data_IF_347284632471
#
_entry.id   IF_347284632471
#
_cell.length_a   1.000
_cell.length_b   1.000
_cell.length_c   1.000
_cell.angle_alpha   90.00
_cell.angle_beta   90.00
_cell.angle_gamma   90.00
#
_symmetry.space_group_name_H-M   'P 1'
#
loop_
_entity.id
_entity.type
_entity.pdbx_description
1 polymer ?
#
# COMPACT_ATOMS: atom_id res chain seq x y z
N UNK A 1 27.59 -5.68 -1.37
CA UNK A 1 26.16 -5.11 -0.87
C UNK A 1 24.93 -5.66 -1.79
N UNK A 2 24.14 -6.20 -1.49
CA UNK A 2 23.15 -7.20 -2.11
C UNK A 2 22.94 -6.09 -3.01
N UNK A 3 22.34 -6.26 -3.78
CA UNK A 3 21.91 -5.67 -5.41
C UNK A 3 20.28 -5.94 -5.18
N UNK A 4 19.41 -5.27 -4.41
CA UNK A 4 18.06 -5.50 -3.42
C UNK A 4 16.95 -5.10 -5.16
N UNK A 5 16.78 -5.92 -5.77
CA UNK A 5 15.54 -5.82 -7.06
C UNK A 5 14.59 -5.33 -6.17
N UNK A 6 14.44 -4.52 -6.46
CA UNK A 6 12.98 -3.61 -6.20
C UNK A 6 11.91 -4.44 -6.54
N UNK A 7 11.42 -5.04 -6.07
CA UNK A 7 9.92 -5.74 -6.39
C UNK A 7 9.00 -4.48 -6.31
N UNK A 8 8.14 -4.50 -7.23
CA UNK A 8 7.13 -3.88 -7.16
C UNK A 8 6.44 -3.23 -5.83
N UNK A 9 5.83 -4.34 -4.93
CA UNK A 9 5.68 -4.27 -3.65
C UNK A 9 6.55 -3.15 -2.95
N UNK A 10 7.66 -2.61 -3.36
CA UNK A 10 8.96 -2.08 -2.83
C UNK A 10 8.87 -0.87 -3.53
N UNK A 11 8.28 -0.87 -4.22
CA UNK A 11 8.21 0.35 -5.25
C UNK A 11 7.08 1.24 -4.22
N UNK A 12 6.31 0.51 -4.48
CA UNK A 12 4.68 0.91 -4.23
C UNK A 12 4.73 1.23 -2.59
N UNK A 13 5.23 0.55 -2.01
CA UNK A 13 5.52 1.09 -0.46
C UNK A 13 6.13 2.60 -0.36
N UNK A 14 7.13 2.84 -0.86
CA UNK A 14 8.10 3.99 -0.97
C UNK A 14 7.07 5.84 -1.71
N UNK A 15 5.94 4.67 -2.45
CA UNK A 15 5.49 5.69 -2.78
C UNK A 15 3.99 6.04 -2.39
N UNK A 16 3.48 5.00 -1.12
CA UNK A 16 2.18 5.52 -0.74
C UNK A 16 2.84 5.59 0.65
N UNK A 17 4.10 5.36 1.22
CA UNK A 17 4.16 5.47 2.78
C UNK A 17 3.74 6.94 3.49
N UNK A 18 4.07 7.54 2.62
CA UNK A 18 4.11 8.91 2.53
C UNK A 18 2.38 10.06 2.89
N UNK A 19 1.67 9.48 1.68
CA UNK A 19 0.20 9.91 1.82
C UNK A 19 -0.38 8.96 2.65
N UNK A 20 -0.22 7.83 3.40
CA UNK A 20 -1.04 7.05 4.16
C UNK A 20 -0.82 7.61 5.61
N UNK A 21 0.60 7.67 5.76
CA UNK A 21 0.54 9.07 7.01
C UNK A 21 0.57 10.36 7.36
N UNK A 22 0.50 10.91 6.16
CA UNK A 22 -0.64 12.13 5.79
C UNK A 22 -2.07 12.27 6.64
N UNK A 23 -2.56 10.52 6.09
CA UNK A 23 -3.68 10.73 6.54
C UNK A 23 -4.15 10.37 7.75
N UNK A 24 -2.47 10.00 8.58
CA UNK A 24 -2.59 9.69 10.06
C UNK A 24 -2.84 8.04 10.17
N UNK A 25 -3.11 7.33 9.20
CA UNK A 25 -2.65 5.90 8.90
C UNK A 25 -1.30 5.04 9.14
N UNK A 26 -1.26 4.04 9.37
CA UNK A 26 -0.20 3.55 9.43
C UNK A 26 0.59 2.42 8.77
N UNK A 27 1.67 2.57 7.64
CA UNK A 27 1.47 1.60 6.47
C UNK A 27 1.77 0.27 7.67
N UNK A 28 1.22 -0.74 7.49
CA UNK A 28 2.06 -2.24 7.87
C UNK A 28 2.85 -3.26 6.93
N UNK A 29 2.27 -3.90 5.65
CA UNK A 29 2.90 -3.84 5.14
C UNK A 29 2.12 -3.89 3.24
N UNK A 30 2.65 -4.11 2.69
CA UNK A 30 2.62 -4.24 1.31
C UNK A 30 3.02 -5.20 0.79
N UNK A 31 2.08 -6.10 -0.37
CA UNK A 31 2.59 -7.62 -0.58
C UNK A 31 2.72 -7.42 -2.18
N UNK A 32 2.81 -7.92 -3.20
CA UNK A 32 3.03 -7.87 -4.21
C UNK A 32 2.96 -9.80 -4.98
N UNK A 33 1.71 -10.21 -4.72
CA UNK A 33 1.66 -11.71 -5.35
C UNK A 33 0.59 -12.09 -6.80
N UNK A 34 0.73 -13.06 -6.83
CA UNK A 34 0.08 -13.94 -8.05
C UNK A 34 -0.79 -14.77 -7.82
N UNK A 35 -2.08 -15.03 -8.05
CA UNK A 35 -3.05 -15.37 -7.45
C UNK A 35 -3.71 -16.02 -8.44
N UNK A 36 -3.63 -17.55 -8.60
CA UNK A 36 -4.00 -18.02 -9.56
C UNK A 36 -3.17 -17.48 -11.11
N UNK A 37 -3.92 -16.84 -12.18
CA UNK A 37 -3.91 -16.11 -13.43
C UNK A 37 -3.53 -14.68 -13.28
N UNK A 38 -4.02 -13.92 -11.85
CA UNK A 38 -3.89 -12.50 -11.77
C UNK A 38 -3.01 -12.21 -10.55
N UNK A 39 -2.89 -11.04 -10.93
CA UNK A 39 -1.24 -10.14 -9.95
C UNK A 39 -2.17 -9.18 -9.01
N UNK A 40 -1.82 -9.55 -7.52
CA UNK A 40 -2.74 -8.81 -6.39
C UNK A 40 -1.84 -8.22 -5.64
N UNK A 41 -1.91 -6.51 -5.90
CA UNK A 41 -1.45 -5.86 -4.92
C UNK A 41 -1.83 -5.29 -3.53
N UNK A 42 -1.82 -5.86 -2.43
CA UNK A 42 -2.15 -5.91 -1.42
C UNK A 42 -1.69 -4.97 -0.56
N UNK A 43 -2.24 -3.86 -0.13
CA UNK A 43 -1.53 -2.58 0.87
C UNK A 43 -2.35 -2.79 1.83
N UNK A 44 -1.74 -3.00 3.27
CA UNK A 44 -2.13 -3.72 4.48
C UNK A 44 -1.85 -2.42 5.51
N UNK A 45 -2.94 -1.37 5.83
CA UNK A 45 -2.85 -0.22 6.38
C UNK A 45 -3.49 -0.53 8.12
N UNK A 46 -3.16 0.25 9.22
CA UNK A 46 -3.02 0.05 10.82
C UNK A 46 -3.99 1.96 10.90
N UNK A 47 -4.81 1.68 12.12
CA UNK A 47 -5.04 3.01 12.00
C UNK A 47 -5.58 2.97 13.90
N UNK A 48 -5.08 4.02 14.32
CA UNK A 48 -5.11 3.61 16.00
C UNK A 48 -6.61 3.92 16.31
N UNK A 49 -7.40 3.29 16.55
CA UNK A 49 -9.09 3.83 17.16
C UNK A 49 -9.63 2.57 15.72
N UNK A 50 -9.47 1.76 15.07
CA UNK A 50 -10.27 0.51 13.80
C UNK A 50 -10.30 1.83 12.73
N UNK A 51 -9.79 1.01 11.75
CA UNK A 51 -10.11 1.59 10.36
C UNK A 51 -11.98 1.00 9.82
N UNK A 52 -12.49 1.97 9.21
CA UNK A 52 -13.59 2.05 8.67
C UNK A 52 -13.65 1.42 6.87
N UNK A 53 -14.92 1.28 6.69
CA UNK A 53 -14.89 1.24 4.72
C UNK A 53 -14.77 2.20 4.40
N UNK A 54 -15.26 3.59 4.84
CA UNK A 54 -14.65 4.61 4.07
C UNK A 54 -13.39 5.14 4.25
N UNK A 55 -12.95 5.23 5.36
CA UNK A 55 -11.43 4.89 4.91
C UNK A 55 -10.45 4.06 3.87
N UNK A 56 -11.04 3.14 3.86
CA UNK A 56 -10.34 2.38 2.49
C UNK A 56 -10.57 2.32 1.52
N UNK A 57 -11.83 3.47 0.96
CA UNK A 57 -12.42 4.13 -0.14
C UNK A 57 -10.96 5.59 -0.19
N UNK A 58 -10.89 6.45 0.98
CA UNK A 58 -10.51 7.24 0.99
C UNK A 58 -8.79 7.07 0.45
N UNK A 59 -8.01 6.05 1.38
CA UNK A 59 -7.24 5.41 1.01
C UNK A 59 -6.78 4.87 -0.18
N UNK A 60 -7.51 4.59 -1.30
CA UNK A 60 -7.29 3.89 -2.66
C UNK A 60 -7.39 4.58 -3.64
N UNK A 61 -8.45 5.85 -3.01
CA UNK A 61 -8.52 6.74 -4.28
C UNK A 61 -7.34 7.81 -3.78
N UNK A 62 -6.76 7.87 -3.16
CA UNK A 62 -5.48 8.94 -2.78
C UNK A 62 -4.77 7.71 -3.33
N UNK A 63 -3.82 6.63 -3.43
CA UNK A 63 -2.98 5.81 -3.92
C UNK A 63 -2.89 5.30 -5.44
N UNK A 64 -4.40 5.66 -5.63
CA UNK A 64 -4.22 4.98 -7.15
C UNK A 64 -3.50 5.72 -8.32
N UNK A 65 -4.11 7.11 -8.59
CA UNK A 65 -3.27 8.19 -9.14
C UNK A 65 -1.31 8.53 -8.99
N UNK A 66 -0.67 7.77 -7.73
CA UNK A 66 0.77 7.60 -7.81
C UNK A 66 0.95 6.35 -8.37
N UNK A 67 0.32 5.13 -8.15
CA UNK A 67 0.50 3.85 -8.58
C UNK A 67 0.75 3.88 -10.11
N UNK A 68 -0.25 4.65 -10.48
CA UNK A 68 -0.85 4.05 -12.10
C UNK A 68 0.48 4.22 -13.06
#
# INVERSE_FOLDING_TARGET
MSNKKQNTASQVRALVEKPISEMGFSLWDVAYYKEGAELILEVSVDKKGGISLDDCSDITKKIEPIID
#
